data_IF_451865528628
#
_entry.id   IF_451865528628
#
_cell.length_a   1.000
_cell.length_b   1.000
_cell.length_c   1.000
_cell.angle_alpha   90.00
_cell.angle_beta   90.00
_cell.angle_gamma   90.00
#
_symmetry.space_group_name_H-M   'P 1'
#
loop_
_entity.id
_entity.type
_entity.pdbx_description
1 polymer ?
#
# COMPACT_ATOMS: atom_id res chain seq x y z
N UNK A 1 0.32 11.36 -11.81
CA UNK A 1 -0.39 12.24 -12.81
C UNK A 1 -1.69 11.06 -12.89
N UNK A 2 -2.68 11.33 -12.18
CA UNK A 2 -3.89 10.75 -12.28
C UNK A 2 -4.34 11.42 -13.97
N UNK A 3 -4.86 10.25 -14.74
CA UNK A 3 -4.96 10.84 -16.36
C UNK A 3 -6.42 11.03 -16.57
N UNK A 4 -6.24 12.37 -17.48
CA UNK A 4 -7.59 13.34 -17.52
C UNK A 4 -8.66 12.52 -17.72
N UNK A 5 -9.16 11.62 -18.11
CA UNK A 5 -9.94 10.58 -17.89
C UNK A 5 -10.33 10.22 -16.82
N UNK A 6 -10.19 10.44 -15.52
CA UNK A 6 -10.05 9.86 -14.35
C UNK A 6 -11.31 9.95 -13.60
N UNK A 7 -11.45 11.45 -13.91
CA UNK A 7 -13.29 12.17 -13.57
C UNK A 7 -13.97 12.10 -14.40
N UNK A 8 -13.82 12.19 -15.84
CA UNK A 8 -15.23 11.29 -16.99
C UNK A 8 -15.21 10.03 -16.39
N UNK A 9 -14.46 9.22 -16.38
CA UNK A 9 -15.05 7.60 -15.40
C UNK A 9 -15.73 7.64 -14.26
N UNK A 10 -14.98 8.11 -13.23
CA UNK A 10 -16.27 8.56 -11.84
C UNK A 10 -17.29 9.09 -12.34
N UNK A 11 -17.71 9.83 -12.98
CA UNK A 11 -18.95 10.89 -13.67
C UNK A 11 -19.59 9.13 -14.47
N UNK A 12 -19.27 8.76 -15.52
CA UNK A 12 -19.78 7.65 -16.25
C UNK A 12 -20.60 6.55 -15.17
N UNK A 13 -19.10 6.20 -14.31
CA UNK A 13 -20.00 5.20 -13.45
C UNK A 13 -20.95 5.57 -12.22
N UNK A 14 -21.03 6.81 -11.60
CA UNK A 14 -22.54 7.02 -11.28
C UNK A 14 -23.39 7.57 -11.93
N UNK A 15 -23.25 8.09 -13.24
CA UNK A 15 -24.67 8.31 -13.56
C UNK A 15 -25.30 7.24 -14.53
N UNK A 16 -24.45 5.47 -14.32
CA UNK A 16 -24.64 4.52 -14.90
C UNK A 16 -25.25 3.24 -13.84
N UNK A 17 -25.06 3.94 -13.03
CA UNK A 17 -24.96 2.28 -11.77
C UNK A 17 -26.38 3.94 -10.34
N UNK A 18 -26.61 2.80 -9.48
CA UNK A 18 -27.55 3.49 -8.42
C UNK A 18 -26.05 2.98 -7.49
N UNK A 19 -25.69 4.22 -6.91
CA UNK A 19 -24.28 4.06 -6.15
C UNK A 19 -24.90 4.90 -4.51
N UNK A 20 -25.05 3.99 -3.24
CA UNK A 20 -25.31 4.86 -2.41
C UNK A 20 -24.23 5.28 -1.34
N UNK A 21 -23.17 4.95 -1.09
CA UNK A 21 -22.13 4.64 -0.42
C UNK A 21 -20.67 4.88 -1.22
N UNK A 22 -19.85 5.68 -1.06
CA UNK A 22 -18.59 5.93 -1.37
C UNK A 22 -17.07 5.72 0.03
N UNK A 23 -16.72 5.92 -0.44
CA UNK A 23 -15.20 5.54 0.47
C UNK A 23 -13.92 6.43 -0.49
N UNK A 24 -13.01 7.57 0.24
CA UNK A 24 -12.00 7.96 -0.38
C UNK A 24 -10.68 7.06 0.28
N UNK A 25 -9.24 6.95 -0.19
CA UNK A 25 -8.10 6.83 0.63
C UNK A 25 -7.80 7.80 -0.07
N UNK A 26 -7.44 8.77 0.20
CA UNK A 26 -6.84 9.86 -0.45
C UNK A 26 -5.97 10.75 0.70
N UNK A 27 -4.65 11.01 0.00
CA UNK A 27 -3.23 11.77 0.69
C UNK A 27 -3.44 13.56 0.39
N UNK A 28 -3.97 13.64 -1.35
CA UNK A 28 -3.41 14.95 -1.81
C UNK A 28 -4.53 15.63 -2.20
N UNK A 29 -4.61 16.70 -2.29
CA UNK A 29 -5.48 18.09 -2.49
C UNK A 29 -6.02 17.93 -4.08
N UNK A 30 -5.27 17.12 -4.45
CA UNK A 30 -5.70 16.87 -5.95
C UNK A 30 -6.85 16.50 -7.01
N UNK A 31 -7.85 15.76 -5.57
CA UNK A 31 -8.93 15.49 -6.05
C UNK A 31 -10.53 16.16 -5.45
N UNK A 32 -10.54 17.37 -4.93
CA UNK A 32 -11.43 18.36 -4.32
C UNK A 32 -12.52 18.28 -5.19
N UNK A 33 -12.56 18.11 -7.02
CA UNK A 33 -13.49 18.28 -7.47
C UNK A 33 -14.44 16.58 -7.39
N UNK A 34 -13.53 15.57 -7.26
CA UNK A 34 -14.36 14.17 -7.04
C UNK A 34 -15.12 13.87 -5.92
N UNK A 35 -14.04 14.87 -4.90
CA UNK A 35 -15.01 14.33 -3.83
C UNK A 35 -16.07 15.50 -3.42
N UNK A 36 -16.11 16.73 -4.08
CA UNK A 36 -17.91 17.13 -4.51
C UNK A 36 -18.13 16.63 -5.19
N UNK A 37 -18.44 16.07 -6.66
CA UNK A 37 -19.12 15.27 -7.01
C UNK A 37 -19.97 13.76 -6.12
N UNK A 38 -18.57 12.96 -5.51
CA UNK A 38 -18.93 12.02 -4.99
C UNK A 38 -19.81 12.00 -3.52
N UNK A 39 -19.82 13.23 -2.98
CA UNK A 39 -20.71 14.01 -1.57
C UNK A 39 -21.62 14.50 -1.93
N UNK A 40 -22.02 15.13 -3.80
CA UNK A 40 -23.74 15.51 -3.95
C UNK A 40 -24.02 13.86 -4.59
N UNK A 41 -23.48 12.91 -4.70
CA UNK A 41 -24.04 11.82 -5.68
C UNK A 41 -24.21 10.58 -4.78
N UNK A 42 -23.49 10.52 -3.58
CA UNK A 42 -23.26 9.22 -2.71
C UNK A 42 -23.50 9.74 -1.14
N UNK A 43 -23.52 9.08 -0.15
CA UNK A 43 -23.29 9.03 1.40
C UNK A 43 -21.56 9.05 1.17
N UNK A 44 -20.99 9.86 1.06
CA UNK A 44 -19.66 9.87 1.23
C UNK A 44 -19.15 9.57 2.66
N UNK A 45 -18.05 8.44 2.57
CA UNK A 45 -17.65 8.19 4.29
C UNK A 45 -16.42 8.14 4.10
N UNK A 46 -15.74 9.67 5.00
CA UNK A 46 -14.42 9.95 5.04
C UNK A 46 -13.88 8.96 6.03
N UNK A 47 -12.57 9.03 6.03
CA UNK A 47 -11.30 8.05 6.25
C UNK A 47 -11.16 9.19 7.90
N UNK A 48 -11.56 9.87 8.46
CA UNK A 48 -11.20 10.61 10.18
C UNK A 48 -11.04 9.69 10.91
N UNK A 49 -10.81 10.53 12.20
CA UNK A 49 -11.46 10.30 13.80
C UNK A 49 -12.81 9.75 13.88
N UNK A 50 -13.32 10.17 13.18
CA UNK A 50 -14.72 9.66 13.72
C UNK A 50 -15.22 8.06 13.02
N UNK A 51 -14.40 7.95 11.73
CA UNK A 51 -14.19 6.49 11.29
C UNK A 51 -14.55 5.25 12.37
N UNK A 52 -15.00 4.48 12.40
CA UNK A 52 -15.22 2.77 12.47
C UNK A 52 -14.14 2.31 12.00
N UNK A 53 -13.21 1.22 12.83
CA UNK A 53 -12.47 0.56 12.70
C UNK A 53 -12.38 -0.72 13.59
N UNK A 54 -11.66 -1.91 12.66
CA UNK A 54 -12.44 -2.81 13.36
C UNK A 54 -11.16 -3.56 13.98
N UNK A 55 -10.21 -2.94 14.32
CA UNK A 55 -9.27 -3.26 15.45
C UNK A 55 -8.47 -1.78 15.92
N UNK A 56 -8.39 -2.49 17.31
CA UNK A 56 -7.66 -1.41 18.36
C UNK A 56 -5.98 -0.63 18.03
N UNK A 57 -6.43 0.64 17.38
CA UNK A 57 -4.91 1.31 17.28
C UNK A 57 -4.03 1.76 18.31
N UNK A 58 -3.26 1.14 18.00
CA UNK A 58 -1.97 1.39 19.03
C UNK A 58 -0.93 2.12 18.28
N UNK A 59 -1.20 2.84 17.19
CA UNK A 59 -0.29 4.04 16.87
C UNK A 59 0.05 4.86 17.66
N UNK A 60 1.24 5.46 18.27
CA UNK A 60 1.42 6.76 18.79
C UNK A 60 0.55 8.34 18.27
N UNK A 61 0.88 8.03 16.88
CA UNK A 61 0.53 9.77 16.03
C UNK A 61 -0.72 9.19 15.47
N UNK A 62 -1.66 8.89 15.96
CA UNK A 62 -3.04 8.62 14.72
C UNK A 62 -3.47 9.64 14.23
N UNK A 63 -3.69 10.92 14.45
CA UNK A 63 -3.32 11.97 13.44
C UNK A 63 -2.52 11.96 11.97
N UNK A 64 -1.32 11.46 12.26
CA UNK A 64 -0.36 11.24 11.25
C UNK A 64 -0.23 10.18 10.05
N UNK A 65 -0.98 8.85 10.66
CA UNK A 65 -1.05 7.69 10.21
C UNK A 65 -1.99 7.97 8.93
N UNK A 66 -0.92 7.15 7.78
CA UNK A 66 -1.93 7.30 6.27
C UNK A 66 -2.74 6.38 6.30
N UNK A 67 -4.21 7.14 5.51
CA UNK A 67 -5.08 6.66 5.47
C UNK A 67 -5.03 5.04 4.35
N UNK A 68 -4.26 4.79 4.11
CA UNK A 68 -3.86 4.00 3.24
C UNK A 68 -3.55 2.62 3.55
N UNK A 69 -2.65 3.03 4.97
CA UNK A 69 -2.20 2.02 6.08
C UNK A 69 -3.24 1.71 6.71
N UNK A 70 -4.23 2.46 7.24
CA UNK A 70 -5.62 2.48 7.78
C UNK A 70 -6.24 1.24 7.64
N UNK A 71 -6.63 1.48 5.66
CA UNK A 71 -7.69 0.54 5.10
C UNK A 71 -7.05 -0.81 5.15
N UNK A 72 -5.40 -1.21 4.81
CA UNK A 72 -4.86 -1.91 4.60
C UNK A 72 -4.79 -2.79 5.72
N UNK A 73 -4.72 -2.35 6.77
CA UNK A 73 -4.92 -2.82 8.18
C UNK A 73 -6.40 -3.22 8.60
N UNK A 74 -7.40 -2.59 8.38
CA UNK A 74 -8.88 -2.65 8.38
C UNK A 74 -9.13 -4.12 7.23
N UNK A 75 -8.49 -4.32 6.37
CA UNK A 75 -8.79 -5.38 5.81
C UNK A 75 -8.11 -6.60 6.18
N UNK A 76 -6.70 -6.47 6.87
CA UNK A 76 -6.07 -7.84 7.11
C UNK A 76 -6.85 -8.24 8.26
N UNK A 77 -7.52 -7.09 9.05
CA UNK A 77 -8.35 -7.58 10.52
C UNK A 77 -9.75 -8.46 10.17
N UNK A 78 -10.30 -8.28 9.04
CA UNK A 78 -11.21 -8.68 8.41
C UNK A 78 -11.24 -10.13 7.89
N UNK A 79 -9.84 -9.61 7.30
CA UNK A 79 -9.75 -11.15 6.26
C UNK A 79 -9.14 -12.40 7.59
N UNK A 80 -8.07 -11.64 8.51
CA UNK A 80 -7.27 -12.72 9.02
C UNK A 80 -7.61 -12.62 10.43
N UNK A 81 -8.79 -12.99 10.75
CA UNK A 81 -8.82 -12.22 12.05
C UNK A 81 -7.93 -13.28 13.29
N UNK A 82 -7.83 -12.99 14.69
CA UNK A 82 -6.95 -14.18 15.36
C UNK A 82 -5.75 -14.51 14.95
N UNK A 83 -4.75 -13.72 13.78
CA UNK A 83 -3.38 -13.78 13.50
C UNK A 83 -2.78 -12.18 13.62
N UNK A 84 -1.56 -13.19 13.65
CA UNK A 84 -0.66 -12.32 13.47
C UNK A 84 -0.31 -12.15 12.18
N UNK A 85 -0.35 -10.50 11.29
CA UNK A 85 -0.38 -10.30 9.93
C UNK A 85 0.22 -9.31 9.81
N UNK A 86 1.51 -9.11 8.77
CA UNK A 86 2.44 -8.15 8.45
C UNK A 86 1.87 -8.04 6.56
N UNK A 87 1.35 -6.48 6.67
CA UNK A 87 1.18 -5.85 5.16
C UNK A 87 2.32 -5.24 4.81
N UNK A 88 2.40 -6.17 3.48
CA UNK A 88 3.67 -4.98 2.61
C UNK A 88 3.42 -4.35 1.56
N UNK A 89 2.91 -3.23 1.65
CA UNK A 89 2.08 -2.40 0.68
C UNK A 89 3.71 -2.09 -0.53
N UNK A 90 3.62 -2.16 -1.79
CA UNK A 90 4.75 -1.74 -2.86
C UNK A 90 3.82 -0.80 -3.68
N UNK A 91 3.78 0.57 -3.15
CA UNK A 91 3.48 1.31 -3.64
C UNK A 91 4.24 2.44 -4.31
N UNK A 92 4.10 4.14 -4.14
CA UNK A 92 5.27 5.16 -4.28
C UNK A 92 6.20 5.11 -2.77
N UNK A 93 5.61 4.48 -1.96
CA UNK A 93 6.61 3.98 -0.69
C UNK A 93 6.59 2.73 -0.94
N UNK A 94 7.64 1.94 0.42
CA UNK A 94 7.01 0.57 0.69
C UNK A 94 6.55 0.93 2.38
N UNK A 95 5.18 0.34 2.80
CA UNK A 95 4.85 0.24 4.24
C UNK A 95 4.88 -1.14 4.29
N UNK A 96 4.89 -1.21 5.55
CA UNK A 96 5.25 -2.42 6.44
C UNK A 96 4.34 -2.28 7.33
N UNK A 97 2.87 -2.70 7.53
CA UNK A 97 1.91 -2.57 9.08
C UNK A 97 1.79 -4.06 9.49
N UNK A 98 1.84 -3.67 10.49
CA UNK A 98 1.88 -4.78 11.92
C UNK A 98 0.67 -4.76 12.42
N UNK A 99 -0.27 -6.23 12.26
CA UNK A 99 -1.15 -6.42 13.26
C UNK A 99 -1.27 -7.55 13.85
N UNK A 100 -1.68 -7.90 15.42
CA UNK A 100 -1.30 -9.13 15.92
C UNK A 100 -2.70 -9.75 16.47
N UNK A 101 -2.31 -10.65 16.80
CA UNK A 101 -3.43 -12.08 17.10
C UNK A 101 -4.49 -11.41 18.01
N UNK A 102 -3.82 -10.51 18.82
CA UNK A 102 -5.52 -9.55 19.58
C UNK A 102 -5.85 -8.50 19.05
N UNK A 103 -5.86 -8.83 17.60
CA UNK A 103 -6.05 -7.37 16.85
C UNK A 103 -5.73 -6.17 17.00
N UNK A 104 -4.91 -5.83 17.57
CA UNK A 104 -3.97 -4.64 17.82
C UNK A 104 -3.07 -4.10 16.94
N UNK A 105 -3.40 -3.35 16.17
CA UNK A 105 -2.24 -2.79 14.82
C UNK A 105 -1.04 -1.57 16.29
N UNK A 106 -0.15 -2.12 15.98
CA UNK A 106 1.37 -1.63 16.52
C UNK A 106 2.19 -0.39 15.56
N UNK A 107 1.97 -0.56 15.08
CA UNK A 107 2.66 0.15 13.60
C UNK A 107 3.34 -0.93 12.28
N UNK A 108 4.29 -0.37 11.63
CA UNK A 108 5.74 -0.63 11.24
C UNK A 108 6.73 0.32 10.42
N UNK A 109 6.89 -0.16 9.53
CA UNK A 109 7.98 0.91 8.60
C UNK A 109 7.42 1.58 7.63
N UNK A 110 8.24 2.22 7.24
CA UNK A 110 8.20 3.12 5.34
C UNK A 110 9.24 3.01 5.01
N UNK A 111 9.66 2.59 4.02
CA UNK A 111 11.09 2.63 2.73
C UNK A 111 10.56 2.96 1.60
N UNK A 112 11.19 3.85 0.79
CA UNK A 112 11.58 4.34 -0.33
C UNK A 112 10.96 3.56 -1.57
N UNK A 113 9.70 3.46 -2.26
CA UNK A 113 9.43 2.43 -3.48
C UNK A 113 10.25 2.33 -4.45
N UNK A 114 9.82 1.57 -5.43
CA UNK A 114 10.86 1.23 -6.45
C UNK A 114 11.12 2.26 -7.28
N UNK A 115 10.47 3.27 -7.77
CA UNK A 115 10.52 4.28 -8.82
C UNK A 115 11.06 5.74 -7.64
N UNK A 116 10.76 5.67 -6.84
CA UNK A 116 11.71 6.64 -5.74
C UNK A 116 13.25 6.66 -5.68
N UNK A 117 13.59 5.37 -5.30
CA UNK A 117 15.06 4.59 -5.46
C UNK A 117 15.72 5.25 -6.73
N UNK A 118 14.91 4.61 -7.77
CA UNK A 118 15.40 5.42 -9.33
C UNK A 118 15.65 7.09 -9.20
N UNK A 119 14.54 7.35 -8.92
CA UNK A 119 14.91 8.74 -8.67
C UNK A 119 15.37 9.32 -7.90
N UNK A 120 16.09 8.86 -7.21
CA UNK A 120 16.67 9.07 -5.54
C UNK A 120 18.72 9.06 -6.45
N UNK A 121 18.59 7.83 -6.74
CA UNK A 121 20.22 8.05 -7.62
C UNK A 121 20.12 9.31 -8.46
N UNK A 122 19.54 9.47 -9.22
CA UNK A 122 19.79 10.31 -10.53
C UNK A 122 19.51 11.98 -9.77
N UNK A 123 18.59 12.08 -8.63
CA UNK A 123 18.65 13.86 -8.19
C UNK A 123 19.88 14.03 -7.42
N UNK A 124 20.55 12.75 -6.75
CA UNK A 124 21.06 13.32 -5.22
C UNK A 124 22.57 12.83 -5.91
N UNK A 125 22.99 12.83 -7.40
CA UNK A 125 24.28 12.39 -7.97
C UNK A 125 24.33 13.53 -9.14
N UNK A 126 25.76 13.44 -9.44
CA UNK A 126 25.75 14.27 -10.67
C UNK A 126 25.64 13.45 -12.08
N UNK A 127 25.60 12.17 -12.20
CA UNK A 127 25.91 11.83 -13.26
C UNK A 127 25.17 10.44 -13.55
N UNK A 128 24.32 9.65 -12.46
CA UNK A 128 23.34 8.36 -12.73
C UNK A 128 22.16 8.76 -13.56
N UNK A 129 22.06 8.16 -14.62
CA UNK A 129 21.16 8.56 -15.65
C UNK A 129 19.55 7.85 -14.63
N UNK A 130 18.58 9.03 -15.13
CA UNK A 130 16.98 8.61 -14.45
C UNK A 130 16.81 7.40 -15.51
N UNK A 131 16.29 5.80 -14.73
CA UNK A 131 16.14 4.69 -15.36
C UNK A 131 14.97 4.13 -14.96
N UNK A 132 14.16 3.85 -16.16
CA UNK A 132 12.82 2.91 -15.38
C UNK A 132 12.75 1.30 -14.66
N UNK A 133 12.02 0.79 -14.45
CA UNK A 133 12.24 -0.44 -13.82
C UNK A 133 12.35 -1.05 -14.46
N UNK A 134 13.25 -2.14 -14.72
CA UNK A 134 13.63 -3.09 -15.74
C UNK A 134 13.87 -4.77 -14.69
N UNK A 135 13.20 -5.48 -14.93
CA UNK A 135 13.65 -7.04 -14.46
C UNK A 135 14.86 -7.66 -14.37
N UNK A 136 15.99 -7.99 -13.80
CA UNK A 136 16.99 -8.28 -13.60
C UNK A 136 17.64 -9.46 -13.14
N UNK A 137 18.21 -10.36 -13.92
CA UNK A 137 18.69 -12.08 -13.47
C UNK A 137 19.67 -11.71 -12.97
N UNK A 138 20.46 -10.70 -12.91
CA UNK A 138 21.50 -10.97 -12.38
C UNK A 138 21.96 -10.12 -10.73
N UNK A 139 22.81 -10.48 -10.47
CA UNK A 139 22.88 -9.88 -9.16
C UNK A 139 24.12 -8.34 -8.36
N UNK A 140 24.88 -9.21 -9.87
CA UNK A 140 26.37 -8.02 -10.10
C UNK A 140 25.97 -7.49 -11.61
N UNK A 141 26.24 -6.35 -11.59
CA UNK A 141 25.96 -5.20 -12.58
C UNK A 141 27.64 -5.13 -13.29
N UNK A 142 27.67 -5.56 -14.70
CA UNK A 142 28.64 -5.10 -15.55
C UNK A 142 28.83 -3.73 -15.54
N UNK A 143 27.84 -2.84 -15.65
CA UNK A 143 27.87 -1.59 -15.99
C UNK A 143 27.57 -0.47 -15.08
N UNK A 144 27.29 0.51 -15.50
CA UNK A 144 26.45 1.88 -14.60
C UNK A 144 25.08 1.42 -15.11
N UNK A 145 24.11 1.05 -15.58
CA UNK A 145 22.88 1.15 -15.61
C UNK A 145 22.13 -0.63 -15.18
N UNK A 146 23.20 -1.20 -15.09
CA UNK A 146 23.04 -2.87 -14.46
C UNK A 146 23.32 -2.21 -13.15
N UNK A 147 24.12 -1.78 -12.89
CA UNK A 147 24.34 -2.23 -11.37
C UNK A 147 23.27 -0.96 -10.53
N UNK A 148 22.90 -0.27 -11.17
CA UNK A 148 21.51 0.80 -10.66
C UNK A 148 20.65 0.09 -10.27
N UNK A 149 20.49 -0.88 -11.65
CA UNK A 149 19.25 -1.92 -11.25
C UNK A 149 19.33 -2.50 -10.39
N UNK A 150 20.21 -3.85 -10.33
CA UNK A 150 21.09 -4.57 -9.47
C UNK A 150 20.62 -3.94 -8.48
N UNK A 151 21.28 -2.63 -7.67
CA UNK A 151 21.29 -1.90 -5.99
C UNK A 151 19.66 -1.75 -5.71
N UNK A 152 18.97 -1.39 -6.90
CA UNK A 152 17.22 -0.92 -6.65
C UNK A 152 16.66 -2.29 -6.53
N UNK A 153 16.70 -3.36 -7.50
CA UNK A 153 15.81 -4.12 -7.40
C UNK A 153 16.19 -5.25 -6.33
N UNK A 154 17.24 -5.85 -6.31
CA UNK A 154 17.86 -6.63 -5.28
C UNK A 154 18.10 -6.22 -3.87
N UNK A 155 17.71 -4.56 -3.34
CA UNK A 155 17.99 -4.20 -2.54
C UNK A 155 16.95 -4.12 -1.69
N UNK A 156 15.58 -4.00 -2.75
CA UNK A 156 14.45 -4.18 -2.26
C UNK A 156 13.97 -5.54 -1.59
N UNK A 157 14.70 -6.38 -2.60
CA UNK A 157 13.88 -7.92 -2.40
C UNK A 157 14.90 -8.22 -1.14
N UNK A 158 15.76 -7.86 -0.88
CA UNK A 158 16.69 -7.87 0.30
C UNK A 158 15.96 -7.43 1.46
N UNK A 159 15.23 -6.12 1.28
CA UNK A 159 15.39 -5.40 2.56
C UNK A 159 13.47 -5.86 2.56
N UNK A 160 13.26 -6.65 1.78
CA UNK A 160 11.86 -7.34 2.41
C UNK A 160 11.77 -8.91 2.79
N UNK A 161 12.75 -9.19 2.37
CA UNK A 161 12.99 -10.70 2.87
C UNK A 161 13.64 -10.70 3.97
N UNK A 162 14.63 -9.48 4.41
CA UNK A 162 14.81 -9.64 5.79
C UNK A 162 13.75 -8.91 6.68
N UNK A 163 13.25 -8.06 6.63
CA UNK A 163 12.03 -8.09 7.19
C UNK A 163 11.20 -9.29 7.69
N UNK A 164 10.87 -9.99 6.58
CA UNK A 164 10.01 -11.19 6.60
C UNK A 164 10.22 -11.66 7.48
N UNK A 165 11.98 -12.11 7.65
CA UNK A 165 12.49 -13.14 8.73
C UNK A 165 12.57 -12.89 9.58
N UNK A 166 12.84 -11.57 10.04
CA UNK A 166 12.67 -10.50 11.07
C UNK A 166 11.51 -10.81 11.96
N UNK A 167 10.20 -10.10 11.07
CA UNK A 167 8.94 -11.10 11.56
C UNK A 167 8.81 -12.27 12.03
N UNK A 168 9.16 -13.25 11.28
CA UNK A 168 9.04 -14.43 11.55
C UNK A 168 9.75 -14.84 12.33
N UNK A 169 10.62 -14.73 13.28
CA UNK A 169 11.36 -14.98 14.51
C UNK A 169 11.01 -14.46 15.60
N UNK A 170 10.40 -13.14 15.64
CA UNK A 170 9.85 -12.73 16.65
C UNK A 170 8.06 -12.92 16.94
N UNK A 171 7.24 -13.53 15.47
CA UNK A 171 5.81 -13.88 16.26
C UNK A 171 5.83 -15.17 15.26
N UNK A 172 5.51 -15.86 16.07
CA UNK A 172 4.63 -17.73 15.89
C UNK A 172 3.76 -17.31 14.60
N UNK A 173 3.33 -18.17 13.81
CA UNK A 173 2.38 -18.32 12.72
C UNK A 173 2.06 -16.56 12.47
N UNK A 174 2.78 -16.24 11.06
CA UNK A 174 2.63 -14.95 10.72
C UNK A 174 2.06 -15.06 9.39
N UNK A 175 0.89 -14.72 9.22
CA UNK A 175 0.77 -14.26 7.91
C UNK A 175 1.48 -12.81 7.14
N UNK A 176 2.06 -13.38 5.96
CA UNK A 176 2.62 -12.47 5.37
C UNK A 176 1.95 -11.72 4.13
N UNK A 177 1.72 -10.84 3.84
CA UNK A 177 0.60 -10.11 2.49
C UNK A 177 1.43 -9.11 1.84
N UNK A 178 1.42 -9.64 0.66
CA UNK A 178 2.28 -8.49 -0.58
C UNK A 178 0.81 -8.10 -1.25
N UNK A 179 0.80 -6.41 -1.11
CA UNK A 179 0.12 -5.83 -2.05
C UNK A 179 0.82 -4.63 -2.83
N UNK A 180 0.27 -3.57 -3.64
CA UNK A 180 0.50 -2.47 -4.39
C UNK A 180 1.29 -2.74 -5.59
N UNK A 181 0.83 -1.66 -6.47
CA UNK A 181 1.71 -1.78 -7.89
C UNK A 181 2.48 -2.65 -8.37
N UNK A 182 3.43 -2.41 -7.78
CA UNK A 182 4.55 -2.94 -8.11
C UNK A 182 5.22 -4.20 -7.58
N UNK A 183 4.45 -4.97 -6.44
CA UNK A 183 3.87 -6.41 -5.84
C UNK A 183 3.79 -7.60 -7.60
N UNK A 184 3.35 -7.36 -8.32
CA UNK A 184 3.71 -8.44 -9.62
C UNK A 184 4.87 -7.98 -10.16
N UNK A 185 5.63 -7.01 -9.80
CA UNK A 185 6.89 -7.08 -10.97
C UNK A 185 8.35 -7.63 -9.58
N UNK A 186 8.13 -7.80 -7.93
CA UNK A 186 9.14 -7.97 -7.12
C UNK A 186 8.32 -9.49 -6.59
N UNK A 187 7.07 -10.03 -6.52
CA UNK A 187 6.31 -11.10 -6.34
C UNK A 187 7.59 -12.21 -6.33
N UNK A 188 7.69 -12.67 -7.56
CA UNK A 188 8.76 -13.83 -7.97
C UNK A 188 9.70 -13.77 -7.71
N UNK A 189 10.53 -13.16 -7.31
CA UNK A 189 11.97 -13.13 -6.66
C UNK A 189 11.94 -12.69 -4.87
N UNK A 190 10.83 -12.79 -4.29
CA UNK A 190 10.63 -12.68 -3.27
C UNK A 190 10.24 -14.12 -2.61
N UNK A 191 11.22 -14.65 -1.42
CA UNK A 191 11.43 -15.98 -1.10
C UNK A 191 10.45 -16.80 0.13
N UNK A 192 9.32 -16.01 0.06
CA UNK A 192 8.40 -16.83 1.35
C UNK A 192 7.24 -17.16 0.94
N UNK A 193 6.62 -17.80 1.55
CA UNK A 193 5.13 -18.20 1.30
C UNK A 193 4.20 -16.84 1.47
N UNK A 194 4.26 -16.06 0.78
CA UNK A 194 3.30 -14.42 0.89
C UNK A 194 2.31 -14.60 -0.35
N UNK A 195 1.03 -14.43 0.36
CA UNK A 195 -0.25 -14.38 -0.53
C UNK A 195 -0.01 -12.84 -1.13
N UNK A 196 -0.13 -12.97 -2.56
CA UNK A 196 -0.30 -11.79 -3.31
C UNK A 196 -1.36 -11.13 -3.21
N UNK A 197 -2.12 -10.26 -3.03
CA UNK A 197 -3.45 -10.20 -3.53
C UNK A 197 -3.36 -8.09 -3.73
N UNK A 198 -3.45 -7.67 -5.70
CA UNK A 198 -3.15 -6.55 -5.40
C UNK A 198 -4.86 -5.82 -5.60
N UNK A 199 -5.51 -6.91 -4.95
CA UNK A 199 -7.30 -5.59 -4.34
C UNK A 199 -7.09 -5.82 -2.87
N UNK A 200 -6.12 -6.03 -2.05
CA UNK A 200 -5.91 -5.31 -0.84
C UNK A 200 -6.80 -4.59 -0.06
N UNK A 201 -6.35 -3.36 -0.58
CA UNK A 201 -6.85 -2.36 -0.41
C UNK A 201 -8.13 -1.68 -0.79
N UNK A 202 -8.73 -2.06 -1.69
CA UNK A 202 -10.04 -2.29 -2.11
C UNK A 202 -11.09 -3.20 -1.48
N UNK A 203 -10.13 -4.21 -0.93
CA UNK A 203 -11.43 -5.03 -0.08
C UNK A 203 -11.19 -4.18 1.38
N UNK A 204 -10.59 -3.58 2.09
CA UNK A 204 -10.46 -2.90 2.94
C UNK A 204 -11.18 -1.37 3.30
N UNK A 205 -11.07 -1.10 1.84
CA UNK A 205 -11.94 -0.11 1.41
C UNK A 205 -13.65 -0.09 1.94
N UNK A 206 -13.86 -1.47 1.08
CA UNK A 206 -15.55 -2.23 0.77
C UNK A 206 -15.61 -2.38 2.18
N UNK A 207 -15.17 -3.65 2.95
CA UNK A 207 -15.21 -3.81 4.28
C UNK A 207 -15.21 -2.06 5.04
N UNK A 208 -14.62 -1.39 5.43
CA UNK A 208 -14.97 0.13 5.90
C UNK A 208 -16.32 1.08 5.50
N UNK A 209 -16.80 0.86 4.04
CA UNK A 209 -18.25 1.11 3.78
C UNK A 209 -19.32 0.29 4.34
N UNK A 210 -19.11 -0.99 4.61
CA UNK A 210 -20.11 -1.66 5.46
C UNK A 210 -20.36 -1.52 6.90
N UNK A 211 -19.02 -1.76 7.31
CA UNK A 211 -18.82 -0.83 9.09
C UNK A 211 -19.34 0.49 9.44
N UNK A 212 -19.77 1.70 8.21
CA UNK A 212 -19.90 2.60 8.89
C UNK A 212 -21.31 3.45 7.86
N UNK A 213 -21.67 2.39 7.33
CA UNK A 213 -22.76 2.56 5.87
C UNK A 213 -24.38 3.15 6.92
N UNK A 214 -24.06 2.70 8.20
CA UNK A 214 -25.69 3.38 9.15
C UNK A 214 -25.80 4.51 9.76
#
# INVERSE_FOLDING_TARGET
EFDKDYHNNVKNILESNTILNSIVSNVSDSNKEIMELLSAKTKLIKIDSLLKIPFKNNYKTKSTLGQDRLVLVSSAAKQFPNNNVLIIDLGSCITYDFISVENEYIGGAISPGLNMRYKALNSFTANLPLLNPKKIDDRIGENTEDSIHSGVVNGIIFEINGTVDYYKSEFKEIRIILTGGDSKFLSKKIKNSIFANSNFLLLGLNYLIELNKK
#
